data_IF_812071525341
#
_entry.id   IF_812071525341
#
_cell.length_a   1.000
_cell.length_b   1.000
_cell.length_c   1.000
_cell.angle_alpha   90.00
_cell.angle_beta   90.00
_cell.angle_gamma   90.00
#
_symmetry.space_group_name_H-M   'P 1'
#
loop_
_entity.id
_entity.type
_entity.pdbx_description
1 polymer ?
#
# COMPACT_ATOMS: atom_id res chain seq x y z
N UNK A 1 16.72 0.31 24.08
CA UNK A 1 16.07 -0.53 22.95
C UNK A 1 16.67 -0.27 21.75
N UNK A 2 17.63 0.40 21.23
CA UNK A 2 17.84 0.29 19.80
C UNK A 2 19.05 -0.73 19.87
N UNK A 3 19.86 -1.20 20.90
CA UNK A 3 20.64 -2.41 21.07
C UNK A 3 20.43 -3.72 20.92
N UNK A 4 19.19 -3.49 21.27
CA UNK A 4 18.07 -5.17 21.44
C UNK A 4 17.50 -5.68 20.23
N UNK A 5 17.28 -4.35 19.30
CA UNK A 5 16.70 -4.58 18.28
C UNK A 5 16.84 -5.70 17.46
N UNK A 6 18.33 -6.13 16.97
CA UNK A 6 19.08 -7.53 16.18
C UNK A 6 18.32 -8.44 16.94
N UNK A 7 18.53 -8.57 18.13
CA UNK A 7 18.68 -9.62 19.22
C UNK A 7 16.94 -10.31 19.14
N UNK A 8 16.38 -9.72 19.02
CA UNK A 8 14.92 -9.83 19.09
C UNK A 8 13.66 -9.79 17.44
N UNK A 9 14.97 -9.13 16.78
CA UNK A 9 14.45 -9.55 15.15
C UNK A 9 14.51 -11.06 14.72
N UNK A 10 15.65 -11.76 15.27
CA UNK A 10 15.98 -12.49 14.92
C UNK A 10 15.83 -13.57 15.59
N UNK A 11 15.03 -13.72 16.81
CA UNK A 11 14.41 -14.32 17.60
C UNK A 11 12.95 -14.80 17.04
N UNK A 12 12.24 -13.84 16.51
CA UNK A 12 11.32 -14.13 15.49
C UNK A 12 11.44 -14.35 14.33
N UNK A 13 12.30 -13.92 13.49
CA UNK A 13 12.89 -14.92 12.20
C UNK A 13 12.84 -16.60 12.64
N UNK A 14 13.62 -16.72 13.51
CA UNK A 14 13.51 -18.46 14.15
C UNK A 14 12.45 -18.84 14.78
N UNK A 15 11.57 -17.86 15.33
CA UNK A 15 10.15 -18.70 16.13
C UNK A 15 8.85 -18.69 14.48
N UNK A 16 9.34 -17.85 13.94
CA UNK A 16 7.82 -17.63 13.11
C UNK A 16 8.64 -17.92 11.28
N UNK A 17 9.45 -18.18 11.40
CA UNK A 17 10.21 -18.52 9.76
C UNK A 17 10.02 -17.12 9.21
N UNK A 18 9.36 -16.00 9.51
CA UNK A 18 9.56 -14.74 9.37
C UNK A 18 10.83 -13.93 8.91
N UNK A 19 10.81 -13.46 7.38
CA UNK A 19 12.23 -12.97 6.98
C UNK A 19 12.05 -11.24 7.16
N UNK A 20 13.19 -10.73 8.03
CA UNK A 20 13.50 -9.46 7.88
C UNK A 20 13.53 -8.29 6.74
N UNK A 21 12.95 -7.63 6.82
CA UNK A 21 12.98 -6.62 5.51
C UNK A 21 13.45 -5.17 5.82
N UNK A 22 14.39 -4.37 6.14
CA UNK A 22 14.40 -3.30 6.63
C UNK A 22 14.17 -1.74 5.48
N UNK A 23 13.33 -1.18 5.74
CA UNK A 23 12.63 0.04 4.94
C UNK A 23 12.79 1.53 5.33
N UNK A 24 12.56 2.08 5.34
CA UNK A 24 12.66 3.80 5.54
C UNK A 24 11.88 4.26 6.90
N UNK A 25 10.23 3.25 6.75
CA UNK A 25 9.35 3.45 7.96
C UNK A 25 9.62 2.51 9.34
N UNK A 26 10.99 1.92 9.38
CA UNK A 26 11.63 0.00 10.28
C UNK A 26 11.47 -0.72 9.29
N UNK A 27 11.40 -1.85 10.49
CA UNK A 27 11.60 -3.21 9.78
C UNK A 27 10.23 -3.81 9.86
N UNK A 28 10.30 -4.50 8.48
CA UNK A 28 9.16 -5.38 9.06
C UNK A 28 9.34 -7.16 8.56
N UNK A 29 8.96 -7.86 9.10
CA UNK A 29 8.39 -9.07 8.63
C UNK A 29 7.91 -9.85 7.86
N UNK A 30 8.57 -10.18 6.84
CA UNK A 30 7.79 -10.71 5.93
C UNK A 30 7.23 -12.70 5.79
N UNK A 31 5.96 -12.78 5.22
CA UNK A 31 5.89 -14.16 5.36
C UNK A 31 6.14 -14.73 3.73
N UNK A 32 7.13 -15.58 3.50
CA UNK A 32 7.70 -15.86 2.10
C UNK A 32 6.94 -16.96 1.12
N UNK A 33 5.93 -17.45 2.21
CA UNK A 33 5.17 -18.98 2.41
C UNK A 33 3.60 -18.02 1.97
N UNK A 34 3.46 -17.00 2.45
CA UNK A 34 1.77 -16.63 2.17
C UNK A 34 0.74 -16.71 2.72
N UNK A 35 0.99 -17.16 4.08
CA UNK A 35 0.27 -18.44 5.05
C UNK A 35 -0.04 -17.67 6.14
N UNK A 36 -0.09 -16.63 6.35
CA UNK A 36 -0.01 -15.48 7.21
C UNK A 36 -1.03 -14.91 7.53
N UNK A 37 -1.48 -14.64 6.13
CA UNK A 37 -3.06 -13.71 6.06
C UNK A 37 -4.08 -14.49 5.04
N UNK A 38 -5.47 -14.44 5.65
CA UNK A 38 -6.37 -15.25 4.99
C UNK A 38 -6.85 -14.03 3.46
N UNK A 39 -6.90 -12.84 3.74
CA UNK A 39 -6.83 -11.41 3.08
C UNK A 39 -5.89 -10.69 2.27
N UNK A 40 -5.75 -11.42 1.32
CA UNK A 40 -4.59 -10.52 0.16
C UNK A 40 -5.32 -9.30 -0.49
N UNK A 41 -3.63 -8.27 -0.64
CA UNK A 41 -4.37 -7.20 -1.62
C UNK A 41 -4.91 -7.83 -3.26
N UNK A 42 -5.86 -6.97 -3.43
CA UNK A 42 -6.11 -7.47 -4.89
C UNK A 42 -5.27 -6.53 -6.17
N UNK A 43 -5.32 -7.50 -6.94
CA UNK A 43 -3.64 -7.28 -7.89
C UNK A 43 -4.78 -6.70 -9.38
N UNK A 44 -5.62 -7.40 -9.71
CA UNK A 44 -6.65 -7.71 -10.85
C UNK A 44 -7.96 -7.25 -10.96
N UNK A 45 -8.30 -6.82 -12.14
CA UNK A 45 -9.72 -6.34 -12.55
C UNK A 45 -9.24 -4.69 -11.88
N UNK A 46 -10.68 -4.15 -11.78
CA UNK A 46 -11.10 -2.88 -11.62
C UNK A 46 -10.96 -2.56 -10.10
N UNK A 47 -11.41 -3.50 -9.39
CA UNK A 47 -11.19 -3.16 -7.37
C UNK A 47 -10.20 -3.33 -7.14
N UNK A 48 -9.23 -4.18 -7.85
CA UNK A 48 -7.51 -4.47 -7.73
C UNK A 48 -7.22 -2.89 -8.35
N UNK A 49 -6.87 -2.76 -9.18
CA UNK A 49 -6.40 -1.16 -9.90
C UNK A 49 -6.55 -0.22 -9.49
N UNK A 50 -8.24 -0.22 -8.87
CA UNK A 50 -8.40 0.77 -7.73
C UNK A 50 -7.66 0.79 -6.40
N UNK A 51 -7.75 0.14 -5.83
CA UNK A 51 -7.29 -0.45 -4.42
C UNK A 51 -5.76 -0.48 -4.56
N UNK A 52 -4.92 -0.75 -5.41
CA UNK A 52 -3.84 0.05 -5.70
C UNK A 52 -3.44 1.41 -5.87
N UNK A 53 -3.78 1.98 -6.67
CA UNK A 53 -4.05 3.19 -6.75
C UNK A 53 -4.15 4.75 -5.94
N UNK A 54 -5.29 3.91 -5.34
CA UNK A 54 -5.40 4.54 -3.99
C UNK A 54 -4.41 4.51 -2.87
N UNK A 55 -3.97 3.01 -2.53
CA UNK A 55 -2.65 2.79 -1.72
C UNK A 55 -1.46 3.87 -1.90
N UNK A 56 -1.15 3.82 -3.62
CA UNK A 56 -0.41 4.08 -3.48
C UNK A 56 -0.41 6.31 -3.73
N UNK A 57 -1.83 6.16 -3.54
CA UNK A 57 -1.50 7.77 -3.47
C UNK A 57 -1.40 7.91 -2.01
N UNK A 58 -2.00 7.27 -0.94
CA UNK A 58 -2.05 7.68 0.14
C UNK A 58 -0.40 7.23 0.61
N UNK A 59 0.47 6.62 0.05
CA UNK A 59 1.63 6.40 -0.08
C UNK A 59 2.28 6.96 -0.05
N UNK A 60 2.04 7.75 -1.52
CA UNK A 60 3.18 8.60 -1.47
C UNK A 60 2.98 10.39 -0.90
N UNK A 61 1.58 10.20 -0.53
CA UNK A 61 1.40 11.36 0.72
C UNK A 61 2.39 11.27 1.91
N UNK A 62 2.60 9.84 2.10
CA UNK A 62 2.33 9.78 3.30
C UNK A 62 4.52 10.08 3.60
N UNK A 63 5.15 9.28 1.97
CA UNK A 63 6.21 9.50 2.08
C UNK A 63 6.99 11.18 1.61
N UNK A 64 5.74 12.13 1.47
CA UNK A 64 6.37 13.37 1.56
C UNK A 64 5.86 14.21 3.01
N UNK A 65 5.88 13.57 3.99
CA UNK A 65 5.57 13.83 5.13
C UNK A 65 4.42 14.56 5.51
N UNK A 66 2.91 14.04 4.89
CA UNK A 66 1.70 14.77 4.80
C UNK A 66 1.24 12.95 5.45
N UNK A 67 1.70 13.37 6.56
CA UNK A 67 0.65 11.91 8.01
C UNK A 67 -0.73 12.34 8.63
N UNK A 68 -1.41 13.80 7.91
CA UNK A 68 -2.46 13.78 8.25
C UNK A 68 -3.75 12.70 8.27
N UNK A 69 -4.92 13.00 8.82
CA UNK A 69 -5.96 12.06 8.20
C UNK A 69 -6.71 12.76 6.76
N UNK A 70 -6.92 11.72 5.82
CA UNK A 70 -7.42 12.26 4.54
C UNK A 70 -8.88 12.08 4.92
N UNK A 71 -10.06 13.27 4.43
CA UNK A 71 -11.25 13.22 4.18
C UNK A 71 -11.65 11.90 3.23
N UNK A 72 -12.44 11.30 3.57
CA UNK A 72 -13.56 10.06 2.62
C UNK A 72 -13.97 10.79 1.34
N UNK A 73 -14.44 12.08 1.98
CA UNK A 73 -14.88 12.85 0.30
C UNK A 73 -13.75 13.22 -0.52
N UNK A 74 -12.85 13.59 -0.59
CA UNK A 74 -11.44 13.97 -0.97
C UNK A 74 -11.06 12.73 -1.51
N UNK A 75 -11.24 11.63 -1.18
CA UNK A 75 -10.32 10.19 -1.30
C UNK A 75 -11.84 9.71 -2.65
N UNK A 76 -13.08 9.69 -2.72
CA UNK A 76 -13.84 9.84 -3.74
C UNK A 76 -13.75 10.41 -4.74
N UNK A 77 -13.41 11.97 -4.69
CA UNK A 77 -13.06 12.87 -5.55
C UNK A 77 -11.79 12.91 -6.43
N UNK A 78 -10.77 11.80 -5.86
CA UNK A 78 -9.86 11.53 -6.31
C UNK A 78 -10.22 9.89 -7.06
N UNK A 79 -11.33 8.68 -6.40
CA UNK A 79 -11.51 8.33 -7.63
C UNK A 79 -12.21 8.19 -8.14
N UNK A 80 -13.05 9.52 -8.26
CA UNK A 80 -13.82 9.76 -9.66
C UNK A 80 -12.85 9.92 -10.24
N UNK A 81 -11.86 10.55 -10.31
CA UNK A 81 -10.84 11.39 -11.30
C UNK A 81 -9.81 9.81 -12.15
N UNK A 82 -9.77 8.82 -11.00
CA UNK A 82 -9.54 7.03 -11.53
C UNK A 82 -10.22 6.78 -12.74
N UNK A 83 -11.50 6.53 -12.28
CA UNK A 83 -12.65 6.31 -13.16
C UNK A 83 -12.54 6.93 -14.05
N UNK A 84 -12.54 8.22 -14.58
CA UNK A 84 -12.54 8.69 -15.58
C UNK A 84 -11.40 8.71 -16.36
N UNK A 85 -10.06 8.77 -15.64
CA UNK A 85 -8.85 8.39 -16.28
C UNK A 85 -8.64 6.96 -17.16
N UNK A 86 -9.23 5.80 -16.45
CA UNK A 86 -8.95 4.13 -16.77
C UNK A 86 -10.25 3.57 -17.11
N UNK A 87 -11.42 4.46 -17.67
CA UNK A 87 -12.97 4.52 -18.21
C UNK A 87 -12.86 3.26 -19.35
N UNK A 88 -11.50 3.10 -19.96
CA UNK A 88 -11.54 1.82 -21.07
C UNK A 88 -11.33 0.98 -20.48
N UNK A 89 -10.22 0.50 -19.54
CA UNK A 89 -9.69 -0.12 -18.98
C UNK A 89 -10.57 -1.07 -17.91
N UNK A 90 -11.59 -0.21 -17.38
CA UNK A 90 -12.30 -0.59 -15.90
C UNK A 90 -13.54 -0.99 -16.38
N UNK A 91 -14.26 -1.75 -15.68
CA UNK A 91 -15.98 -2.25 -15.91
C UNK A 91 -16.70 -1.08 -16.03
N UNK A 92 -17.96 -1.26 -16.92
CA UNK A 92 -18.68 -0.62 -17.47
C UNK A 92 -19.90 0.49 -16.07
N UNK A 93 -20.06 -0.23 -15.65
CA UNK A 93 -20.59 0.25 -14.25
C UNK A 93 -19.88 1.45 -13.23
N UNK A 94 -18.56 0.87 -13.00
CA UNK A 94 -18.11 1.78 -12.31
C UNK A 94 -18.54 3.40 -12.76
N UNK A 95 -18.86 3.49 -14.08
CA UNK A 95 -18.84 4.99 -14.38
C UNK A 95 -20.26 5.21 -14.27
N UNK A 96 -21.03 4.51 -13.71
CA UNK A 96 -22.66 4.90 -12.72
C UNK A 96 -22.51 6.19 -11.88
N UNK A 97 -23.22 7.36 -11.68
CA UNK A 97 -23.33 7.56 -10.46
C UNK A 97 -23.57 6.63 -8.66
N UNK A 98 -22.60 7.34 -8.21
CA UNK A 98 -22.39 6.72 -6.86
C UNK A 98 -21.53 5.38 -6.86
N UNK A 99 -21.06 5.11 -7.74
CA UNK A 99 -19.76 3.63 -8.05
C UNK A 99 -18.61 3.88 -7.44
N UNK A 100 -18.48 5.53 -7.29
CA UNK A 100 -17.03 5.87 -7.18
C UNK A 100 -17.05 5.38 -5.31
N UNK A 101 -18.26 6.02 -4.87
CA UNK A 101 -17.79 5.57 -3.09
C UNK A 101 -17.86 4.30 -3.07
N UNK A 102 -18.41 3.51 -3.91
CA UNK A 102 -18.93 2.21 -3.61
C UNK A 102 -17.46 1.17 -3.60
N UNK A 103 -16.60 1.37 -4.74
CA UNK A 103 -15.30 1.40 -4.76
C UNK A 103 -14.46 1.41 -4.02
N UNK A 104 -14.74 2.84 -3.11
CA UNK A 104 -13.83 3.19 -2.52
C UNK A 104 -13.92 2.06 -0.92
N UNK A 105 -15.29 2.35 -0.52
CA UNK A 105 -15.32 1.74 0.62
C UNK A 105 -14.83 -0.03 0.59
N UNK A 106 -14.68 -0.63 -0.64
CA UNK A 106 -14.64 -1.80 -1.22
C UNK A 106 -12.57 -1.77 -0.49
N UNK A 107 -12.20 -0.91 -1.30
CA UNK A 107 -10.52 -0.65 -1.43
C UNK A 107 -10.17 -0.31 0.30
N UNK A 108 -11.11 0.57 0.93
CA UNK A 108 -10.83 1.38 2.33
C UNK A 108 -11.04 -0.11 3.73
N UNK A 109 -12.15 -0.79 2.83
CA UNK A 109 -12.59 -2.26 4.06
C UNK A 109 -11.27 -2.99 3.98
N UNK A 110 -10.74 -3.48 2.45
CA UNK A 110 -9.91 -4.11 2.17
C UNK A 110 -8.28 -3.63 3.04
N UNK A 111 -7.84 -2.37 2.88
CA UNK A 111 -6.58 -1.85 3.40
C UNK A 111 -6.92 -1.84 5.07
N UNK A 112 -7.96 -1.87 5.67
CA UNK A 112 -7.93 -1.53 7.02
C UNK A 112 -7.86 -3.05 7.32
N UNK A 113 -8.31 -4.06 6.94
CA UNK A 113 -8.22 -5.73 6.87
C UNK A 113 -7.09 -5.69 6.98
N UNK A 114 -5.80 -5.28 6.06
CA UNK A 114 -4.46 -5.57 6.11
C UNK A 114 -3.40 -4.21 6.83
N UNK A 115 -4.19 -3.34 7.55
CA UNK A 115 -3.62 -2.65 8.20
C UNK A 115 -2.75 -1.85 7.80
N UNK A 116 -3.11 -1.04 6.94
CA UNK A 116 -2.37 -0.02 5.74
C UNK A 116 -2.46 1.20 6.31
N UNK A 117 -4.00 1.07 6.64
CA UNK A 117 -5.24 2.62 7.37
C UNK A 117 -5.93 2.12 8.47
N UNK A 118 -6.05 3.45 9.25
CA UNK A 118 -6.99 3.45 10.26
C UNK A 118 -7.98 4.38 9.48
N UNK A 119 -9.61 3.86 9.67
CA UNK A 119 -10.66 4.72 9.61
C UNK A 119 -11.38 5.45 10.41
N UNK A 120 -11.32 6.38 10.42
CA UNK A 120 -12.27 7.40 11.72
C UNK A 120 -13.67 7.58 11.09
N UNK A 121 -14.82 6.67 11.04
CA UNK A 121 -16.00 6.50 10.76
C UNK A 121 -16.57 7.75 11.21
N UNK A 122 -16.27 8.30 12.81
CA UNK A 122 -16.84 9.68 13.21
C UNK A 122 -16.28 10.72 12.63
N UNK A 123 -15.28 11.20 12.11
CA UNK A 123 -14.65 12.18 11.04
C UNK A 123 -14.68 11.80 9.63
N UNK A 124 -15.27 10.80 9.02
CA UNK A 124 -15.17 10.29 7.97
C UNK A 124 -13.60 10.21 6.97
N UNK A 125 -12.85 10.14 7.65
CA UNK A 125 -11.25 9.94 7.61
C UNK A 125 -10.57 8.97 7.66
N UNK A 126 -9.46 8.75 7.05
CA UNK A 126 -8.34 8.10 7.07
C UNK A 126 -7.11 8.30 7.31
N UNK A 127 -6.78 7.41 8.23
CA UNK A 127 -5.14 7.75 8.41
C UNK A 127 -3.95 6.85 7.48
N UNK A 128 -3.40 6.75 6.86
CA UNK A 128 -2.16 6.14 6.81
C UNK A 128 -1.71 5.51 7.57
N UNK A 129 -1.68 4.47 7.90
CA UNK A 129 -0.19 3.63 8.40
C UNK A 129 1.09 3.10 7.72
N UNK A 130 2.44 3.65 8.59
CA UNK A 130 3.77 2.82 7.95
C UNK A 130 3.72 2.19 6.98
N UNK A 131 2.91 0.47 7.05
CA UNK A 131 3.00 -0.14 6.50
C UNK A 131 2.69 -0.19 4.79
N UNK A 132 1.75 1.10 4.58
CA UNK A 132 1.06 1.56 2.53
C UNK A 132 2.53 1.93 2.36
N UNK A 133 3.49 2.43 3.01
CA UNK A 133 4.68 3.07 2.39
C UNK A 133 5.41 1.54 1.37
N UNK A 134 4.97 0.47 1.50
CA UNK A 134 5.04 -0.45 -0.05
C UNK A 134 4.47 -0.14 -0.88
N UNK A 135 3.64 0.60 -1.20
CA UNK A 135 2.78 0.75 -2.41
C UNK A 135 3.32 1.93 -2.97
N UNK A 136 4.19 2.92 -2.50
CA UNK A 136 4.95 3.83 -2.73
C UNK A 136 6.12 3.58 -4.06
N UNK A 137 5.35 3.56 -5.44
CA UNK A 137 6.08 3.49 -6.67
C UNK A 137 7.64 4.69 -6.93
N UNK A 138 8.50 3.85 -6.92
CA UNK A 138 9.64 4.60 -6.83
C UNK A 138 9.82 4.57 -8.59
N UNK A 139 10.85 5.81 -8.63
CA UNK A 139 11.16 5.77 -10.33
C UNK A 139 12.46 4.46 -10.52
N UNK A 140 12.45 3.46 -11.36
CA UNK A 140 13.05 2.41 -11.41
C UNK A 140 14.39 3.13 -11.71
N UNK A 141 15.18 2.67 -10.56
CA UNK A 141 16.54 2.88 -11.18
C UNK A 141 16.64 1.57 -11.77
N UNK A 142 17.48 2.08 -13.46
CA UNK A 142 17.90 1.05 -13.95
C UNK A 142 19.24 1.09 -13.83
N UNK A 143 19.33 -0.04 -12.73
CA UNK A 143 20.54 -1.00 -12.65
C UNK A 143 21.74 -1.91 -13.74
N UNK A 144 21.12 -1.95 -14.52
CA UNK A 144 21.71 -2.12 -15.45
C UNK A 144 22.62 -0.75 -16.05
N UNK A 145 24.02 -0.79 -15.50
CA UNK A 145 25.36 -0.12 -15.46
C UNK A 145 26.25 -1.01 -15.90
N UNK A 146 26.90 -1.61 -17.26
CA UNK A 146 27.56 -2.52 -17.69
C UNK A 146 28.68 -2.77 -16.47
N UNK A 147 28.80 -3.47 -15.38
CA UNK A 147 29.79 -3.92 -15.02
C UNK A 147 31.22 -3.43 -15.61
N UNK A 148 32.14 -2.58 -14.97
CA UNK A 148 33.17 -2.56 -16.19
C UNK A 148 34.13 -3.68 -15.61
N UNK A 149 34.78 -4.47 -16.57
CA UNK A 149 35.37 -5.32 -16.67
C UNK A 149 36.81 -4.30 -16.03
N UNK A 150 37.20 -4.49 -14.88
CA UNK A 150 38.83 -4.40 -14.76
C UNK A 150 39.59 -5.67 -14.90
N UNK A 151 40.05 -5.14 -16.32
CA UNK A 151 41.13 -6.02 -16.70
C UNK A 151 42.46 -5.42 -15.86
N UNK A 152 43.36 -6.69 -15.72
CA UNK A 152 44.78 -6.24 -14.47
C UNK A 152 45.78 -5.49 -15.13
#
# INVERSE_FOLDING_TARGET
FVSQRPSIVKEIEVATGLVQETRREGVAMIDPDELMTDVKMPEEGTDGHATLLIAEHLANRLRDGRADPLSISELEGYVESLIRQHRHHWRKDVGEPGAAGVLLYEALGRMEMLRLIEVDPKKQAVTPLPTIGRFAVGTLRDDASPMRESTP
#
